data_IF_382624175914
#
_entry.id   IF_382624175914
#
_cell.length_a   1.000
_cell.length_b   1.000
_cell.length_c   1.000
_cell.angle_alpha   90.00
_cell.angle_beta   90.00
_cell.angle_gamma   90.00
#
_symmetry.space_group_name_H-M   'P 1'
#
loop_
_entity.id
_entity.type
_entity.pdbx_description
1 polymer ?
#
# COMPACT_ATOMS: atom_id res chain seq x y z
N UNK A 1 -32.87 26.61 -0.56
CA UNK A 1 -33.57 24.89 -0.75
C UNK A 1 -32.08 24.13 -0.35
N UNK A 2 -32.01 22.67 0.78
CA UNK A 2 -30.80 22.26 1.56
C UNK A 2 -30.90 20.98 0.82
N UNK A 3 -29.78 20.91 -0.33
CA UNK A 3 -29.71 19.12 -0.75
C UNK A 3 -29.43 18.31 0.08
N UNK A 4 -30.13 17.64 0.30
CA UNK A 4 -30.27 16.25 1.02
C UNK A 4 -28.51 15.68 0.79
N UNK A 5 -27.76 15.55 1.54
CA UNK A 5 -26.63 14.84 0.97
C UNK A 5 -26.90 13.10 1.55
N UNK A 6 -26.81 12.71 0.26
CA UNK A 6 -27.15 11.15 0.17
C UNK A 6 -26.02 10.26 1.29
N UNK A 7 -26.57 9.14 2.05
CA UNK A 7 -25.86 8.65 2.83
C UNK A 7 -24.14 8.02 1.91
N UNK A 8 -24.09 8.02 1.05
CA UNK A 8 -23.58 7.36 -0.18
C UNK A 8 -22.19 8.86 0.19
N UNK A 9 -22.60 9.79 -0.36
CA UNK A 9 -21.97 11.09 -0.97
C UNK A 9 -21.00 11.64 0.84
N UNK A 10 -21.45 11.13 2.25
CA UNK A 10 -21.15 11.28 3.68
C UNK A 10 -20.27 10.61 4.00
N UNK A 11 -20.37 8.67 3.54
CA UNK A 11 -19.00 8.03 3.44
C UNK A 11 -17.75 8.08 2.60
N UNK A 12 -18.23 8.55 1.45
CA UNK A 12 -16.71 9.05 0.77
C UNK A 12 -16.01 10.12 1.41
N UNK A 13 -16.90 11.37 1.65
CA UNK A 13 -16.18 12.91 2.42
C UNK A 13 -15.57 12.24 4.05
N UNK A 14 -16.20 11.48 4.56
CA UNK A 14 -15.62 10.81 5.70
C UNK A 14 -14.32 9.65 5.64
N UNK A 15 -14.01 9.21 4.34
CA UNK A 15 -13.02 8.67 4.06
C UNK A 15 -11.75 9.37 3.27
N UNK A 16 -12.11 10.96 2.91
CA UNK A 16 -11.34 11.62 2.05
C UNK A 16 -10.72 12.05 3.69
N UNK A 17 -11.37 12.31 4.54
CA UNK A 17 -10.96 13.33 5.92
C UNK A 17 -9.88 12.10 6.46
N UNK A 18 -10.53 10.76 7.05
CA UNK A 18 -9.63 9.97 7.01
C UNK A 18 -8.31 9.53 6.32
N UNK A 19 -8.88 9.86 5.31
CA UNK A 19 -7.26 9.82 4.54
C UNK A 19 -6.04 10.97 4.42
N UNK A 20 -6.72 11.62 4.85
CA UNK A 20 -5.96 13.27 5.35
C UNK A 20 -5.51 12.78 6.56
N UNK A 21 -5.99 12.89 7.69
CA UNK A 21 -5.52 12.75 9.10
C UNK A 21 -4.35 11.66 9.22
N UNK A 22 -4.51 10.33 8.06
CA UNK A 22 -3.66 9.60 8.32
C UNK A 22 -1.98 10.12 7.51
N UNK A 23 -2.57 10.89 6.32
CA UNK A 23 -0.70 11.34 5.99
C UNK A 23 -0.49 12.51 7.02
N UNK A 24 -1.46 13.34 7.11
CA UNK A 24 -0.66 14.21 8.75
C UNK A 24 0.11 13.03 9.66
N UNK A 25 -0.65 12.39 10.14
CA UNK A 25 -0.16 11.24 10.93
C UNK A 25 1.17 11.14 10.83
N UNK A 26 1.17 10.33 9.43
CA UNK A 26 2.46 9.82 8.58
C UNK A 26 3.42 10.68 8.42
N UNK A 27 3.85 11.81 8.63
CA UNK A 27 4.39 12.77 8.25
C UNK A 27 5.53 13.25 9.51
N UNK A 28 4.37 13.32 10.71
CA UNK A 28 5.36 13.24 12.15
C UNK A 28 6.48 12.68 12.37
N UNK A 29 7.15 13.45 12.73
CA UNK A 29 8.64 13.00 13.40
C UNK A 29 8.62 12.21 14.82
N UNK A 30 8.72 11.25 14.70
CA UNK A 30 8.44 10.42 16.35
C UNK A 30 9.72 9.44 16.24
N UNK A 31 10.59 8.93 15.83
CA UNK A 31 11.15 8.05 15.94
C UNK A 31 12.81 8.33 15.95
N UNK A 32 13.95 7.38 16.44
CA UNK A 32 15.33 7.65 16.47
C UNK A 32 15.33 6.33 15.40
N UNK A 33 16.23 6.87 14.52
CA UNK A 33 16.89 5.95 13.80
C UNK A 33 18.74 6.13 13.66
N UNK A 34 18.82 4.89 14.32
CA UNK A 34 20.29 4.10 14.58
C UNK A 34 20.73 3.85 13.40
N UNK A 35 21.82 4.43 12.23
CA UNK A 35 22.55 3.34 11.48
C UNK A 35 23.57 3.33 11.70
N UNK A 36 24.09 1.76 11.64
CA UNK A 36 25.39 1.88 11.83
C UNK A 36 26.64 2.78 10.89
N UNK A 37 27.18 3.71 11.45
CA UNK A 37 27.92 4.58 10.38
C UNK A 37 27.31 5.80 9.64
N UNK A 38 25.94 6.26 10.41
CA UNK A 38 25.77 7.76 9.99
C UNK A 38 25.34 8.41 11.02
N UNK A 39 24.59 9.40 11.12
CA UNK A 39 24.23 10.05 12.16
C UNK A 39 22.98 10.12 12.80
N UNK A 40 23.01 9.89 14.11
CA UNK A 40 21.73 9.46 14.32
C UNK A 40 20.27 10.69 14.01
N UNK A 41 19.08 10.15 13.36
CA UNK A 41 17.82 11.38 12.90
C UNK A 41 17.18 10.60 13.56
N UNK A 42 16.25 11.24 13.30
CA UNK A 42 14.55 11.24 13.76
C UNK A 42 13.84 11.33 12.40
N UNK A 43 12.88 9.68 12.13
CA UNK A 43 12.76 9.29 11.18
C UNK A 43 10.36 9.87 11.26
N UNK A 44 9.91 10.32 10.54
CA UNK A 44 8.44 10.06 10.02
C UNK A 44 7.88 8.90 10.61
N UNK A 45 6.68 8.64 10.97
CA UNK A 45 6.01 7.11 11.23
C UNK A 45 5.99 6.45 9.89
N UNK A 46 5.73 7.19 8.71
CA UNK A 46 5.93 6.71 7.26
C UNK A 46 6.90 6.36 7.23
N UNK A 47 8.35 6.42 7.22
CA UNK A 47 9.78 5.96 7.42
C UNK A 47 9.73 5.00 8.22
N UNK A 48 9.40 5.04 9.71
CA UNK A 48 9.54 4.29 10.65
C UNK A 48 8.69 2.77 9.95
N UNK A 49 7.71 2.92 9.96
CA UNK A 49 6.81 2.00 9.60
C UNK A 49 7.03 1.57 7.78
N UNK A 50 7.62 1.48 7.14
CA UNK A 50 8.25 1.08 6.20
C UNK A 50 9.58 0.52 6.44
N UNK A 51 10.13 0.92 7.76
CA UNK A 51 11.47 0.27 8.04
C UNK A 51 10.89 -1.90 8.49
N UNK A 52 9.84 -1.53 9.68
CA UNK A 52 9.04 -2.38 10.05
C UNK A 52 8.47 -3.19 8.89
N UNK A 53 8.10 -2.87 8.21
CA UNK A 53 7.80 -3.75 6.74
C UNK A 53 8.30 -4.73 6.54
N UNK A 54 9.51 -3.87 5.79
CA UNK A 54 11.45 -4.34 5.26
C UNK A 54 12.17 -5.24 6.49
N UNK A 55 11.59 -5.30 7.69
CA UNK A 55 11.77 -6.47 8.80
C UNK A 55 10.79 -7.52 8.94
N UNK A 56 9.61 -7.35 8.60
CA UNK A 56 9.16 -8.53 8.43
C UNK A 56 8.65 -9.17 7.11
N UNK A 57 9.54 -8.32 6.07
CA UNK A 57 9.76 -9.09 5.00
C UNK A 57 10.62 -9.74 4.90
N UNK A 58 11.62 -9.37 5.35
CA UNK A 58 13.16 -10.23 5.23
C UNK A 58 13.19 -11.60 6.34
N UNK A 59 12.18 -11.47 7.64
CA UNK A 59 12.34 -12.06 8.85
C UNK A 59 13.30 -11.58 9.66
N UNK A 60 13.22 -11.68 10.61
CA UNK A 60 13.92 -11.11 11.65
C UNK A 60 14.52 -12.26 12.92
N UNK A 61 15.72 -12.32 13.93
CA UNK A 61 15.06 -12.70 15.19
C UNK A 61 15.12 -11.47 15.99
N UNK A 62 14.53 -11.71 16.85
CA UNK A 62 14.66 -11.14 18.57
C UNK A 62 14.36 -11.78 19.59
N UNK A 63 15.00 -11.08 20.51
CA UNK A 63 15.65 -11.28 21.89
C UNK A 63 14.31 -11.13 22.53
N UNK A 64 12.84 -12.16 23.01
CA UNK A 64 12.39 -11.49 23.98
C UNK A 64 12.50 -11.32 25.32
N UNK A 65 12.18 -10.13 25.54
CA UNK A 65 12.37 -9.18 26.95
C UNK A 65 11.71 -9.90 28.23
N UNK A 66 10.74 -11.04 27.92
CA UNK A 66 10.16 -11.67 29.02
C UNK A 66 11.08 -12.89 29.06
N UNK A 67 11.45 -13.74 27.99
CA UNK A 67 12.14 -15.02 28.50
C UNK A 67 13.60 -14.89 28.33
N UNK A 68 13.78 -13.84 27.55
CA UNK A 68 15.18 -13.98 27.84
C UNK A 68 15.48 -14.46 26.21
N UNK A 69 14.51 -15.23 25.12
CA UNK A 69 15.11 -16.21 24.02
C UNK A 69 14.90 -15.61 23.18
N UNK A 70 15.67 -16.33 22.23
CA UNK A 70 15.89 -15.85 20.58
C UNK A 70 14.08 -15.98 19.78
N UNK A 71 13.71 -15.23 19.51
CA UNK A 71 12.14 -15.89 18.88
C UNK A 71 12.75 -15.37 17.19
N UNK A 72 12.59 -16.21 16.03
CA UNK A 72 12.71 -15.89 15.28
C UNK A 72 11.43 -16.16 14.24
N UNK A 73 11.38 -14.75 13.60
CA UNK A 73 10.12 -14.34 12.80
C UNK A 73 10.41 -14.86 11.57
N UNK A 74 9.55 -15.87 10.88
CA UNK A 74 9.78 -15.85 9.33
C UNK A 74 9.51 -14.52 8.25
N UNK A 75 10.26 -14.62 7.37
CA UNK A 75 9.72 -13.79 6.33
C UNK A 75 8.27 -13.93 5.93
N UNK A 76 7.51 -12.91 5.76
CA UNK A 76 5.99 -12.55 5.75
C UNK A 76 5.84 -12.50 4.02
N UNK A 77 5.53 -13.11 4.09
CA UNK A 77 4.59 -13.22 2.67
C UNK A 77 3.81 -11.94 1.92
N UNK A 78 2.93 -11.20 3.03
CA UNK A 78 1.96 -10.65 2.76
C UNK A 78 2.68 -9.36 2.53
N UNK A 79 3.91 -8.57 3.77
CA UNK A 79 4.29 -7.70 3.51
C UNK A 79 5.45 -7.82 2.44
N UNK A 80 6.04 -9.04 1.96
CA UNK A 80 6.77 -9.30 0.48
C UNK A 80 5.93 -8.78 -0.96
N UNK A 81 4.88 -9.36 -0.89
CA UNK A 81 3.93 -8.69 -1.46
C UNK A 81 3.81 -7.62 -1.71
N UNK A 82 3.32 -6.51 -0.39
CA UNK A 82 3.13 -5.06 -0.59
C UNK A 82 3.88 -4.32 -1.14
N UNK A 83 5.44 -5.00 -0.41
CA UNK A 83 5.98 -3.69 -0.81
C UNK A 83 6.52 -3.95 -2.53
N UNK A 84 6.42 -5.54 -3.24
CA UNK A 84 6.61 -5.54 -4.49
C UNK A 84 5.57 -5.01 -4.92
N UNK A 85 4.54 -4.61 -4.84
CA UNK A 85 3.33 -3.68 -5.67
C UNK A 85 3.81 -2.60 -5.35
N UNK A 86 4.21 -1.81 -4.61
CA UNK A 86 4.86 -0.82 -4.53
C UNK A 86 5.70 -0.54 -5.33
N UNK A 87 6.97 -1.21 -4.90
CA UNK A 87 7.91 -0.82 -5.77
C UNK A 87 7.98 -0.80 -7.60
N UNK A 88 6.77 -2.66 -7.81
CA UNK A 88 7.12 -1.87 -9.48
C UNK A 88 6.01 -1.32 -9.45
N UNK A 89 5.55 -0.41 -8.95
CA UNK A 89 4.12 0.62 -9.52
C UNK A 89 2.82 -0.11 -9.77
N UNK A 90 2.58 -1.06 -9.38
CA UNK A 90 1.12 -1.58 -9.25
C UNK A 90 0.43 -1.63 -7.88
N UNK A 91 0.50 -0.26 -7.53
CA UNK A 91 -0.24 0.28 -6.01
C UNK A 91 -0.60 1.24 -6.22
N UNK A 92 -2.04 1.46 -6.67
CA UNK A 92 -2.31 3.01 -6.32
C UNK A 92 -3.43 2.53 -5.72
N UNK A 93 -3.23 2.52 -4.35
CA UNK A 93 -4.03 2.75 -3.43
C UNK A 93 -4.55 4.26 -3.00
N UNK A 94 -4.86 5.01 -4.11
CA UNK A 94 -5.23 5.99 -4.60
C UNK A 94 -6.72 6.24 -4.82
N UNK A 95 -7.44 6.19 -4.43
CA UNK A 95 -9.01 6.87 -4.46
C UNK A 95 -8.76 8.48 -5.30
N UNK A 96 -8.13 8.03 -6.76
CA UNK A 96 -8.21 9.17 -7.50
C UNK A 96 -9.80 9.35 -8.03
N UNK A 97 -10.24 10.32 -7.26
CA UNK A 97 -11.38 11.47 -7.73
C UNK A 97 -11.17 11.81 -9.11
N UNK A 98 -12.48 11.06 -9.96
CA UNK A 98 -12.60 11.45 -11.60
C UNK A 98 -11.11 11.56 -12.15
N UNK A 99 -11.19 10.44 -13.17
CA UNK A 99 -11.30 10.88 -15.05
C UNK A 99 -11.68 9.29 -15.26
N UNK A 100 -12.66 9.18 -15.66
CA UNK A 100 -12.87 8.21 -17.00
C UNK A 100 -12.21 6.62 -16.59
N UNK A 101 -12.38 5.93 -15.32
CA UNK A 101 -11.79 4.77 -15.41
C UNK A 101 -12.51 3.56 -15.87
N UNK A 102 -12.57 3.04 -16.43
CA UNK A 102 -13.00 1.71 -16.93
C UNK A 102 -13.04 0.86 -15.86
N UNK A 103 -14.16 0.59 -15.34
CA UNK A 103 -14.88 -0.32 -14.57
C UNK A 103 -13.94 -1.64 -14.76
N UNK A 104 -13.51 -2.34 -13.70
CA UNK A 104 -12.45 -3.62 -12.97
C UNK A 104 -13.34 -4.65 -14.46
N UNK A 105 -14.32 -4.53 -14.39
CA UNK A 105 -14.93 -5.71 -15.75
C UNK A 105 -14.38 -4.92 -16.97
N UNK A 106 -13.91 -3.43 -17.11
CA UNK A 106 -13.94 -3.00 -18.55
C UNK A 106 -12.01 -2.93 -18.98
N UNK A 107 -11.37 -2.91 -17.85
CA UNK A 107 -10.09 -2.76 -17.99
C UNK A 107 -9.94 -4.86 -18.04
N UNK A 108 -10.95 -5.57 -17.54
CA UNK A 108 -10.43 -7.14 -17.90
C UNK A 108 -10.94 -7.48 -19.00
N UNK A 109 -11.90 -6.74 -19.90
CA UNK A 109 -12.53 -7.22 -21.17
C UNK A 109 -11.15 -6.47 -22.32
N UNK A 110 -10.42 -5.08 -22.07
CA UNK A 110 -9.85 -4.44 -22.74
C UNK A 110 -8.39 -5.82 -22.66
N UNK A 111 -8.06 -5.82 -21.35
CA UNK A 111 -6.97 -7.37 -21.42
C UNK A 111 -6.88 -8.33 -21.56
N UNK A 112 -8.66 -8.77 -21.98
CA UNK A 112 -9.15 -9.76 -23.03
C UNK A 112 -8.51 -9.87 -23.65
N UNK A 113 -9.02 -8.94 -25.05
CA UNK A 113 -8.84 -8.31 -26.06
C UNK A 113 -7.75 -8.10 -26.81
N UNK A 114 -6.97 -7.67 -25.84
CA UNK A 114 -5.65 -7.52 -26.19
C UNK A 114 -4.72 -8.79 -26.28
N UNK A 115 -4.72 -9.39 -25.43
CA UNK A 115 -4.75 -11.14 -25.32
C UNK A 115 -4.32 -11.66 -26.83
N UNK A 116 -6.16 -11.83 -27.15
CA UNK A 116 -6.51 -11.96 -28.24
C UNK A 116 -6.17 -11.56 -29.61
N UNK A 117 -6.15 -10.73 -29.87
CA UNK A 117 -5.30 -9.77 -30.70
C UNK A 117 -3.41 -10.34 -30.81
N UNK A 118 -3.31 -10.60 -30.07
CA UNK A 118 -1.73 -11.14 -29.87
C UNK A 118 -1.25 -12.63 -29.91
N UNK A 119 -2.63 -13.10 -29.83
CA UNK A 119 -2.47 -14.74 -30.17
C UNK A 119 -2.61 -15.03 -31.13
N UNK A 120 -3.00 -14.37 -32.43
CA UNK A 120 -3.21 -14.33 -33.69
C UNK A 120 -5.03 -14.38 -33.59
N UNK A 121 -5.44 -13.34 -33.98
CA UNK A 121 -6.83 -13.56 -34.34
C UNK A 121 -7.14 -14.60 -35.43
N UNK A 122 -8.52 -15.56 -34.61
CA UNK A 122 -8.64 -16.24 -35.57
C UNK A 122 -9.34 -16.22 -37.40
N UNK A 123 -8.11 -16.87 -37.92
CA UNK A 123 -8.73 -17.23 -39.23
C UNK A 123 -10.06 -18.27 -39.01
N UNK A 124 -10.86 -17.95 -40.35
CA UNK A 124 -11.77 -18.86 -40.00
C UNK A 124 -12.91 -18.20 -39.58
N UNK A 125 -14.44 -18.68 -40.08
CA UNK A 125 -14.95 -18.29 -41.42
C UNK A 125 -16.08 -17.27 -41.63
#
# INVERSE_FOLDING_TARGET
>A
MSKKKTIRGIKTRAGQLLSAFLRNVAEEKTELIKEAGEEDRIASKAEAMARLMWKFALGFNEVDVKTGKIVAYKPDKAMIALIYDRVEGRSPVAIKEDDGKLTVSERVSEQGKKRISQAGGLSGS
#
